data_IF_383538599579
#
_entry.id   IF_383538599579
#
_cell.length_a   1.000
_cell.length_b   1.000
_cell.length_c   1.000
_cell.angle_alpha   90.00
_cell.angle_beta   90.00
_cell.angle_gamma   90.00
#
_symmetry.space_group_name_H-M   'P 1'
#
loop_
_entity.id
_entity.type
_entity.pdbx_description
1 polymer ?
#
# COMPACT_ATOMS: atom_id res chain seq x y z
N UNK A 1 -9.92 -5.60 -7.35
CA UNK A 1 -8.59 -4.76 -7.10
C UNK A 1 -7.91 -5.17 -8.84
N UNK A 2 -7.00 -6.29 -8.67
CA UNK A 2 -6.63 -5.96 -10.04
C UNK A 2 -6.93 -6.74 -11.58
N UNK A 3 -8.05 -6.75 -11.30
CA UNK A 3 -8.89 -6.79 -12.57
C UNK A 3 -9.05 -5.30 -13.35
N UNK A 4 -9.12 -4.14 -12.19
CA UNK A 4 -8.93 -2.88 -12.56
C UNK A 4 -7.18 -2.31 -13.07
N UNK A 5 -6.36 -2.86 -12.04
CA UNK A 5 -5.07 -2.66 -12.34
C UNK A 5 -4.52 -3.45 -13.78
N UNK A 6 -4.78 -4.66 -14.10
CA UNK A 6 -4.47 -5.07 -15.33
C UNK A 6 -5.70 -4.75 -16.52
N UNK A 7 -6.54 -4.21 -16.13
CA UNK A 7 -7.52 -3.56 -17.56
C UNK A 7 -6.73 -2.53 -18.19
N UNK A 8 -6.16 -1.76 -17.02
CA UNK A 8 -5.60 -0.20 -17.40
C UNK A 8 -4.25 -0.42 -17.85
N UNK A 9 -3.15 -1.41 -17.34
CA UNK A 9 -1.98 -1.85 -17.91
C UNK A 9 -1.75 -1.62 -19.11
N UNK A 10 -3.08 -3.11 -19.77
CA UNK A 10 -3.56 -3.67 -21.04
C UNK A 10 -3.59 -2.62 -22.03
N UNK A 11 -4.63 -1.71 -21.69
CA UNK A 11 -4.53 -0.36 -22.48
C UNK A 11 -3.22 0.26 -23.47
N UNK A 12 -2.59 0.02 -22.84
CA UNK A 12 -1.01 0.42 -23.42
C UNK A 12 0.25 -1.01 -24.21
N UNK A 13 -0.46 -1.94 -24.24
CA UNK A 13 0.03 -3.12 -23.77
C UNK A 13 0.97 -3.37 -22.64
N UNK A 14 0.87 -3.17 -21.65
CA UNK A 14 1.81 -3.11 -20.82
C UNK A 14 1.58 -4.48 -20.03
N UNK A 15 1.93 -5.33 -19.29
CA UNK A 15 1.66 -6.16 -18.30
C UNK A 15 1.77 -6.25 -16.88
N UNK A 16 0.84 -7.15 -15.81
CA UNK A 16 1.05 -6.83 -14.42
C UNK A 16 1.85 -8.33 -13.92
N UNK A 17 2.78 -8.19 -13.06
CA UNK A 17 4.08 -8.83 -12.44
C UNK A 17 2.81 -9.95 -11.40
N UNK A 18 3.40 -11.15 -11.21
CA UNK A 18 2.01 -11.32 -11.27
C UNK A 18 2.56 -12.31 -9.28
N UNK A 19 3.89 -12.21 -9.28
CA UNK A 19 4.70 -13.15 -8.35
C UNK A 19 4.59 -12.69 -6.48
N UNK A 20 4.84 -10.76 -7.11
CA UNK A 20 4.58 -9.88 -5.58
C UNK A 20 3.27 -8.99 -6.17
N UNK A 21 2.68 -8.76 -4.44
CA UNK A 21 1.41 -8.52 -4.29
C UNK A 21 1.54 -7.53 -3.24
N UNK A 22 0.47 -6.43 -3.09
CA UNK A 22 0.35 -5.54 -1.76
C UNK A 22 -0.01 -6.43 -0.60
N UNK A 23 0.20 -6.00 0.82
CA UNK A 23 0.02 -7.11 1.53
C UNK A 23 -0.50 -5.92 2.56
N UNK A 24 -1.00 -6.34 3.94
CA UNK A 24 -1.25 -5.86 5.18
C UNK A 24 -0.26 -5.33 5.52
N UNK A 25 -0.68 -4.05 6.51
CA UNK A 25 0.69 -3.53 6.74
C UNK A 25 -0.14 -2.67 8.33
N UNK A 26 0.49 -3.04 9.43
CA UNK A 26 0.15 -2.80 10.86
C UNK A 26 1.60 -2.92 11.76
N UNK A 27 1.03 -3.46 12.81
CA UNK A 27 2.32 -4.35 13.94
C UNK A 27 3.34 -5.26 13.19
N UNK A 28 3.01 -5.58 12.29
CA UNK A 28 3.87 -6.68 11.01
C UNK A 28 4.10 -5.55 9.96
N UNK A 29 5.62 -6.06 9.53
CA UNK A 29 5.62 -5.68 8.10
C UNK A 29 5.28 -6.05 7.00
N UNK A 30 4.91 -7.19 6.52
CA UNK A 30 3.76 -7.82 5.98
C UNK A 30 3.00 -8.85 6.35
N UNK A 31 1.69 -8.78 6.68
CA UNK A 31 0.45 -9.51 6.78
C UNK A 31 -0.54 -9.87 5.64
N UNK A 32 -1.32 -10.26 6.19
CA UNK A 32 -2.73 -10.37 5.57
C UNK A 32 -3.56 -9.21 5.40
N UNK A 33 -3.76 -8.98 4.14
CA UNK A 33 -4.47 -9.18 3.20
C UNK A 33 -3.17 -9.58 2.68
N UNK A 34 -3.13 -10.48 1.69
CA UNK A 34 -2.48 -10.48 0.11
C UNK A 34 -3.59 -9.66 -0.95
N UNK A 35 -2.75 -9.15 -1.51
CA UNK A 35 -3.33 -7.75 -2.25
C UNK A 35 -2.95 -8.26 -3.84
N UNK A 36 -3.25 -9.06 -4.64
CA UNK A 36 -2.90 -9.31 -6.15
C UNK A 36 -3.20 -8.25 -6.78
N UNK A 37 -2.36 -7.81 -7.90
CA UNK A 37 -3.02 -6.83 -9.13
C UNK A 37 -3.03 -7.21 -10.48
N UNK A 38 -2.94 -8.33 -10.60
CA UNK A 38 -3.42 -9.38 -11.80
C UNK A 38 -4.79 -9.91 -11.52
N UNK A 39 -5.40 -9.31 -12.64
CA UNK A 39 -6.91 -9.94 -12.99
C UNK A 39 -7.07 -11.57 -12.61
N UNK A 40 -8.54 -11.76 -12.26
CA UNK A 40 -8.84 -13.11 -12.18
C UNK A 40 -8.11 -14.19 -11.03
N UNK A 41 -7.28 -13.37 -10.45
CA UNK A 41 -6.78 -13.78 -8.51
C UNK A 41 -7.48 -14.23 -8.06
N UNK A 42 -7.41 -15.33 -7.17
CA UNK A 42 -8.11 -15.72 -6.06
C UNK A 42 -7.77 -15.14 -4.33
N UNK A 43 -7.79 -13.90 -4.76
CA UNK A 43 -7.85 -13.08 -3.60
C UNK A 43 -8.93 -13.21 -2.25
N UNK A 44 -9.09 -13.43 -1.35
CA UNK A 44 -10.24 -13.80 -0.30
C UNK A 44 -10.31 -12.66 0.68
N UNK A 45 -11.14 -12.44 0.47
CA UNK A 45 -11.72 -11.49 1.87
C UNK A 45 -12.75 -10.03 1.22
N UNK A 46 -13.19 -9.26 1.99
CA UNK A 46 -13.90 -7.76 2.02
C UNK A 46 -13.16 -6.97 2.95
N UNK A 47 -13.09 -5.55 2.12
CA UNK A 47 -12.62 -4.79 2.75
C UNK A 47 -13.29 -3.96 3.39
N UNK A 48 -12.69 -4.15 5.18
CA UNK A 48 -14.07 -3.55 5.95
C UNK A 48 -12.86 -1.80 6.62
N UNK A 49 -13.90 -0.88 7.53
CA UNK A 49 -13.42 -0.16 8.37
C UNK A 49 -12.21 -0.63 9.21
N UNK A 50 -11.57 0.25 9.00
CA UNK A 50 -9.66 -0.07 10.03
C UNK A 50 -8.88 -1.23 9.43
N UNK A 51 -9.35 -1.45 8.18
CA UNK A 51 -8.07 -2.30 7.46
C UNK A 51 -7.20 -0.91 6.32
N UNK A 52 -5.49 -1.99 6.90
CA UNK A 52 -4.88 -0.61 6.53
C UNK A 52 -4.01 -1.79 5.67
N UNK A 53 -3.43 -1.40 4.34
CA UNK A 53 -2.92 -2.60 3.04
C UNK A 53 -2.13 -1.86 2.68
N UNK A 54 -1.40 -2.33 1.26
CA UNK A 54 -0.58 -1.04 0.38
C UNK A 54 -0.96 -2.37 -0.99
N UNK A 55 -1.20 -0.73 -1.84
CA UNK A 55 -1.27 -1.15 -2.92
C UNK A 55 0.14 -0.84 -4.20
N UNK A 56 0.80 -1.91 -4.61
CA UNK A 56 1.89 -1.78 -5.17
C UNK A 56 2.27 -2.29 -6.66
N UNK A 57 1.35 -2.24 -7.54
CA UNK A 57 1.47 -2.49 -8.85
C UNK A 57 2.66 -2.48 -9.35
N UNK A 58 3.23 -3.42 -9.91
CA UNK A 58 4.76 -3.74 -10.59
C UNK A 58 4.38 -4.01 -12.36
N UNK A 59 4.04 -2.83 -13.13
CA UNK A 59 3.96 -2.70 -14.53
C UNK A 59 5.17 -3.12 -15.10
N UNK A 60 5.26 -3.69 -15.95
CA UNK A 60 6.04 -4.38 -17.31
C UNK A 60 5.83 -3.85 -18.45
N UNK A 61 6.96 -3.56 -19.21
CA UNK A 61 7.20 -3.00 -20.61
C UNK A 61 6.71 -4.60 -21.66
N UNK A 62 7.08 -5.40 -20.66
CA UNK A 62 7.20 -6.45 -22.17
C UNK A 62 6.27 -7.81 -21.28
N UNK A 63 6.87 -9.35 -21.13
CA UNK A 63 6.21 -10.03 -19.86
C UNK A 63 6.10 -9.68 -18.72
N UNK A 64 5.02 -10.82 -18.07
CA UNK A 64 4.83 -10.31 -16.20
C UNK A 64 5.79 -11.39 -15.89
N UNK A 65 6.44 -12.35 -16.75
CA UNK A 65 7.19 -13.39 -16.09
C UNK A 65 8.76 -12.44 -15.02
N UNK A 66 8.83 -12.83 -13.91
CA UNK A 66 10.35 -12.03 -13.31
C UNK A 66 10.72 -13.84 -12.74
N UNK A 67 12.20 -13.31 -13.01
CA UNK A 67 13.08 -14.36 -12.25
C UNK A 67 13.77 -13.44 -11.08
N UNK A 68 14.72 -14.07 -10.19
CA UNK A 68 15.58 -13.56 -9.35
C UNK A 68 16.89 -13.87 -9.37
N UNK A 69 17.77 -12.74 -9.52
CA UNK A 69 19.55 -12.69 -9.59
C UNK A 69 19.71 -13.71 -8.38
N UNK A 70 21.20 -14.41 -8.38
CA UNK A 70 21.75 -15.02 -7.75
C UNK A 70 21.75 -14.04 -5.93
N UNK A 71 21.67 -12.84 -6.24
CA UNK A 71 21.73 -12.23 -4.62
C UNK A 71 20.16 -12.92 -3.93
N UNK A 72 19.23 -13.64 -4.38
CA UNK A 72 18.01 -14.04 -3.83
C UNK A 72 17.07 -13.00 -3.80
N UNK A 73 17.43 -11.46 -4.14
CA UNK A 73 16.14 -10.73 -3.79
C UNK A 73 15.96 -9.37 -5.22
N UNK A 74 17.04 -9.40 -5.84
CA UNK A 74 16.49 -8.68 -7.25
C UNK A 74 15.75 -9.30 -8.07
N UNK A 75 14.74 -8.53 -8.42
CA UNK A 75 13.69 -9.46 -9.25
C UNK A 75 13.68 -8.82 -10.47
N UNK A 76 14.31 -9.61 -11.56
CA UNK A 76 13.96 -8.74 -12.60
C UNK A 76 13.05 -9.18 -13.96
N UNK A 77 12.61 -8.82 -14.90
CA UNK A 77 11.93 -9.53 -15.95
C UNK A 77 12.40 -10.31 -16.49
N UNK A 78 12.12 -11.70 -17.28
CA UNK A 78 12.46 -12.50 -17.80
C UNK A 78 13.34 -12.34 -19.23
N UNK A 79 12.38 -10.82 -19.98
CA UNK A 79 12.87 -10.60 -21.36
C UNK A 79 13.83 -8.86 -21.18
N UNK A 80 13.82 -8.71 -20.05
CA UNK A 80 14.77 -7.68 -19.83
C UNK A 80 14.60 -6.28 -20.21
N UNK A 81 13.40 -6.11 -20.19
CA UNK A 81 12.70 -4.95 -20.82
C UNK A 81 12.11 -4.24 -19.09
N UNK A 82 11.55 -2.80 -19.20
CA UNK A 82 11.40 -1.98 -17.88
C UNK A 82 10.52 -2.61 -17.06
N UNK A 83 10.25 -1.96 -15.87
CA UNK A 83 9.73 -2.53 -14.96
C UNK A 83 8.85 -0.92 -14.14
N UNK A 84 7.98 -0.99 -13.67
CA UNK A 84 7.86 0.73 -13.28
C UNK A 84 6.78 0.33 -11.89
N UNK A 85 6.90 0.68 -10.94
CA UNK A 85 6.20 0.51 -9.39
C UNK A 85 5.97 1.81 -9.03
N UNK A 86 4.65 2.31 -8.44
CA UNK A 86 3.97 3.10 -7.17
C UNK A 86 3.72 1.92 -6.21
N UNK A 87 3.61 2.58 -4.93
CA UNK A 87 3.29 2.37 -3.86
C UNK A 87 1.99 3.54 -3.64
N UNK A 88 1.37 3.17 -2.73
CA UNK A 88 0.54 3.65 -1.54
C UNK A 88 0.08 2.64 -0.05
N UNK A 89 0.31 2.95 0.91
CA UNK A 89 0.20 2.93 2.10
C UNK A 89 -1.38 3.36 2.45
N UNK A 90 -2.68 2.45 2.70
CA UNK A 90 -4.05 2.62 2.64
C UNK A 90 -4.80 2.58 3.35
N UNK A 91 -6.27 2.94 4.55
CA UNK A 91 -6.42 2.57 5.10
C UNK A 91 -8.35 3.20 4.95
N UNK A 92 -8.89 1.99 5.08
CA UNK A 92 -10.55 2.12 5.10
C UNK A 92 -10.90 2.73 6.05
N UNK A 93 -11.99 3.75 5.85
CA UNK A 93 -12.44 4.66 6.74
C UNK A 93 -13.73 4.11 7.13
N UNK A 94 -14.01 4.53 8.67
CA UNK A 94 -15.35 4.50 8.81
C UNK A 94 -16.78 4.96 8.11
N UNK A 95 -18.06 4.53 7.76
CA UNK A 95 -18.66 4.97 6.93
C UNK A 95 -18.91 6.49 7.08
N UNK A 96 -19.11 7.18 8.58
CA UNK A 96 -18.93 8.09 9.12
C UNK A 96 -17.78 9.15 8.80
N UNK A 97 -15.99 8.92 8.89
CA UNK A 97 -15.31 9.15 8.58
C UNK A 97 -15.45 9.69 6.95
N UNK A 98 -15.73 8.39 6.26
CA UNK A 98 -15.96 8.76 4.57
C UNK A 98 -16.33 9.63 4.07
N UNK A 99 -17.88 9.71 5.25
CA UNK A 99 -18.78 10.56 4.88
C UNK A 99 -17.92 12.33 5.01
N UNK A 100 -17.19 12.02 5.36
CA UNK A 100 -16.60 13.72 6.05
C UNK A 100 -15.45 13.80 5.44
N UNK A 101 -14.73 12.58 4.86
CA UNK A 101 -13.74 12.95 3.83
C UNK A 101 -13.71 12.83 2.01
N UNK A 102 -14.99 12.41 2.06
CA UNK A 102 -15.47 12.50 0.70
C UNK A 102 -15.28 11.16 -0.11
N UNK A 103 -14.35 10.52 0.55
CA UNK A 103 -13.63 9.09 0.51
C UNK A 103 -13.64 7.80 1.02
N UNK A 104 -13.76 6.55 0.79
CA UNK A 104 -14.34 5.42 1.67
C UNK A 104 -12.77 5.29 2.10
N UNK A 105 -11.46 5.83 1.83
CA UNK A 105 -10.25 5.34 1.69
C UNK A 105 -9.41 6.73 2.02
N UNK A 106 -8.63 6.52 2.91
CA UNK A 106 -7.25 7.81 3.37
C UNK A 106 -6.00 7.19 2.60
N UNK A 107 -5.55 8.01 1.91
CA UNK A 107 -3.77 7.20 1.61
C UNK A 107 -2.80 8.15 2.71
N UNK A 108 -2.95 6.94 3.26
CA UNK A 108 -1.66 7.75 4.27
C UNK A 108 -0.07 8.15 3.70
N UNK A 109 0.65 7.33 2.59
CA UNK A 109 1.44 7.76 1.99
C UNK A 109 1.36 8.78 0.89
N UNK A 110 0.39 9.84 1.07
CA UNK A 110 0.18 10.65 0.16
C UNK A 110 1.12 11.83 0.17
N UNK A 111 1.75 12.48 -0.80
CA UNK A 111 2.64 13.64 -0.79
C UNK A 111 1.78 14.52 -0.37
N UNK A 112 1.93 15.31 0.95
CA UNK A 112 1.06 16.63 1.02
C UNK A 112 1.98 17.75 0.12
N UNK A 113 1.71 18.75 -0.68
CA UNK A 113 1.88 19.84 -1.52
C UNK A 113 2.22 20.83 -0.92
N UNK A 114 0.65 20.83 0.09
CA UNK A 114 0.54 22.16 0.61
C UNK A 114 -1.29 21.91 1.77
N UNK A 115 -0.87 22.91 2.64
CA UNK A 115 -2.26 22.43 3.76
C UNK A 115 -1.49 22.31 5.24
N UNK A 116 -1.88 22.63 6.07
CA UNK A 116 -1.72 21.76 7.90
C UNK A 116 -2.25 20.79 7.72
N UNK A 117 -1.17 19.92 8.13
CA UNK A 117 -1.28 18.33 8.51
C UNK A 117 -2.25 18.07 9.44
N UNK A 118 -2.92 17.46 9.14
CA UNK A 118 -4.68 16.76 9.68
C UNK A 118 -4.16 15.92 11.09
N UNK A 119 -3.08 15.19 11.13
CA UNK A 119 -2.63 14.18 11.94
C UNK A 119 -1.65 15.26 13.37
N UNK A 120 -0.69 16.14 12.31
CA UNK A 120 0.01 17.01 13.13
C UNK A 120 -0.16 17.25 14.19
N UNK A 121 -1.44 17.28 15.18
CA UNK A 121 -1.89 17.45 16.36
C UNK A 121 -2.06 15.57 17.16
N UNK A 122 -1.35 14.85 16.53
CA UNK A 122 -1.30 13.35 16.74
C UNK A 122 0.69 13.44 17.03
N UNK A 123 1.24 14.34 16.55
CA UNK A 123 2.49 13.84 16.08
C UNK A 123 3.36 14.76 18.15
N UNK A 124 2.42 15.68 18.52
CA UNK A 124 2.66 15.83 19.83
C UNK A 124 2.50 14.74 20.67
N UNK A 125 1.46 13.51 20.70
CA UNK A 125 1.54 12.47 21.48
C UNK A 125 2.26 11.43 20.77
N UNK A 126 2.95 11.42 20.06
CA UNK A 126 3.86 10.45 20.05
C UNK A 126 5.53 10.67 20.98
N UNK A 127 6.37 9.81 21.38
CA UNK A 127 7.12 9.81 21.77
C UNK A 127 8.47 10.81 20.95
N UNK A 128 9.40 10.90 21.92
CA UNK A 128 10.83 11.85 20.90
C UNK A 128 11.47 11.15 20.03
N UNK A 129 11.52 9.56 20.17
CA UNK A 129 12.10 8.83 18.93
C UNK A 129 11.24 8.86 17.75
N UNK A 130 10.00 8.96 17.75
CA UNK A 130 8.82 8.66 16.58
C UNK A 130 8.81 10.09 16.37
N UNK A 131 8.85 11.09 17.34
CA UNK A 131 8.91 12.53 16.42
C UNK A 131 9.96 12.96 15.35
N UNK A 132 11.28 12.25 15.77
CA UNK A 132 12.55 12.48 15.40
C UNK A 132 12.95 11.86 13.84
N UNK A 133 12.23 10.63 14.29
CA UNK A 133 12.39 9.86 12.77
C UNK A 133 11.28 10.19 12.12
N UNK A 134 9.86 11.05 12.38
CA UNK A 134 9.18 11.92 11.46
C UNK A 134 9.33 13.06 10.69
N UNK A 135 10.76 13.61 11.87
CA UNK A 135 10.90 15.07 10.90
C UNK A 135 12.14 14.46 10.18
N UNK A 136 12.62 13.37 9.94
CA UNK A 136 14.03 13.05 9.68
C UNK A 136 13.19 12.03 7.84
N UNK A 137 12.28 11.29 8.07
CA UNK A 137 11.77 10.56 6.70
C UNK A 137 10.73 10.87 6.20
N UNK A 138 9.92 12.13 7.14
CA UNK A 138 8.99 12.29 6.36
C UNK A 138 7.44 11.37 6.91
N UNK A 139 6.21 11.17 6.58
CA UNK A 139 5.37 9.86 7.06
C UNK A 139 5.33 9.05 6.05
N UNK A 140 6.07 8.33 6.93
CA UNK A 140 5.62 6.28 6.79
C UNK A 140 4.96 6.47 7.75
N UNK A 141 3.60 6.06 8.11
CA UNK A 141 3.30 6.01 9.15
C UNK A 141 3.80 4.29 9.31
N UNK A 142 4.51 4.47 10.12
CA UNK A 142 5.17 2.82 10.98
C UNK A 142 3.86 2.15 11.66
N UNK A 143 3.37 1.03 11.02
CA UNK A 143 3.27 0.08 11.98
C UNK A 143 2.61 0.51 13.57
N UNK A 144 3.36 0.86 14.04
CA UNK A 144 3.43 1.12 15.30
C UNK A 144 2.63 2.85 16.27
N UNK A 145 2.71 3.27 14.78
CA UNK A 145 1.51 4.71 14.98
C UNK A 145 0.02 4.66 14.73
N UNK A 146 -0.01 3.74 13.58
CA UNK A 146 -1.41 3.38 13.44
C UNK A 146 -1.85 2.49 14.74
N UNK A 147 -1.36 1.95 15.36
CA UNK A 147 -1.63 1.25 16.27
C UNK A 147 -1.83 2.12 17.90
N UNK A 148 -1.49 2.90 17.76
CA UNK A 148 -1.25 4.12 18.90
C UNK A 148 -2.09 4.79 18.43
N UNK A 149 -2.97 4.90 17.64
CA UNK A 149 -3.92 5.59 17.28
C UNK A 149 -5.30 4.99 17.25
N UNK A 150 -5.09 3.50 17.39
CA UNK A 150 -5.88 2.07 17.06
C UNK A 150 -7.05 2.85 15.83
N UNK A 151 -6.14 3.00 14.45
CA UNK A 151 -6.84 3.50 13.42
C UNK A 151 -6.76 2.16 12.60
N UNK A 152 -5.77 1.20 12.88
CA UNK A 152 -5.93 -0.25 12.52
C UNK A 152 -6.46 -1.15 13.59
N UNK A 153 -7.40 -1.86 12.55
CA UNK A 153 -8.20 -2.66 13.67
C UNK A 153 -7.68 -4.56 12.77
N UNK A 154 -7.17 -5.30 13.77
CA UNK A 154 -6.51 -6.38 13.05
C UNK A 154 -7.64 -7.10 12.01
N UNK A 155 -7.30 -7.96 11.24
CA UNK A 155 -7.93 -7.91 9.71
C UNK A 155 -8.41 -9.52 10.53
N UNK A 156 -8.11 -9.80 11.37
CA UNK A 156 -8.67 -11.18 11.70
C UNK A 156 -10.26 -11.28 12.32
N UNK A 157 -10.95 -11.27 11.65
CA UNK A 157 -11.93 -11.86 11.64
C UNK A 157 -12.69 -12.82 10.71
#
# INVERSE_FOLDING_TARGET
>A
MGDIITKQAAVDGFSVVRTYSGHGIHRLFHCPPNVPHYARNKAVGVMKPGHCFTIEPMINEGTWRDELWPDKWTAVTTDGLRSAQFEHTMLILSPEAAHTSGLPIEVLTKRQLKGEDRLASVVSSLSLEQQSHYERYGRPYFVDQLHQLGLDKSITA
#
